data_IF_778165231656
#
_entry.id   IF_778165231656
#
_cell.length_a   1.000
_cell.length_b   1.000
_cell.length_c   1.000
_cell.angle_alpha   90.00
_cell.angle_beta   90.00
_cell.angle_gamma   90.00
#
_symmetry.space_group_name_H-M   'P 1'
#
loop_
_entity.id
_entity.type
_entity.pdbx_description
1 polymer ?
#
# COMPACT_ATOMS: atom_id res chain seq x y z
N UNK A 1 1.68 -1.45 -28.99
CA UNK A 1 0.48 -1.92 -27.86
C UNK A 1 1.46 -2.03 -27.52
N UNK A 2 1.37 -2.01 -25.94
CA UNK A 2 2.04 -2.06 -24.98
C UNK A 2 1.86 -2.05 -23.21
N UNK A 3 2.15 -3.49 -22.75
CA UNK A 3 1.90 -3.26 -21.33
C UNK A 3 2.59 -2.61 -20.30
N UNK A 4 2.31 -2.13 -18.86
CA UNK A 4 3.41 -2.09 -18.22
C UNK A 4 2.84 -2.85 -16.66
N UNK A 5 3.75 -3.55 -16.42
CA UNK A 5 3.34 -4.27 -15.04
C UNK A 5 4.30 -3.68 -14.14
N UNK A 6 3.53 -2.97 -12.65
CA UNK A 6 4.67 -2.72 -11.42
C UNK A 6 3.63 -4.01 -10.67
N UNK A 7 5.19 -4.94 -10.14
CA UNK A 7 5.02 -5.99 -8.97
C UNK A 7 5.00 -5.70 -7.78
N UNK A 8 4.67 -5.34 -6.56
CA UNK A 8 5.08 -4.72 -5.53
C UNK A 8 5.27 -6.22 -4.39
N UNK A 9 6.23 -6.47 -3.99
CA UNK A 9 6.52 -7.59 -2.70
C UNK A 9 6.55 -7.08 -1.77
N UNK A 10 5.41 -7.05 -1.35
CA UNK A 10 5.07 -6.43 -0.21
C UNK A 10 5.95 -6.12 1.08
N UNK A 11 6.37 -5.14 1.84
CA UNK A 11 7.56 -5.34 2.81
C UNK A 11 8.68 -5.76 2.27
N UNK A 12 9.20 -5.88 0.88
CA UNK A 12 10.37 -6.53 0.63
C UNK A 12 11.89 -5.59 0.49
N UNK A 13 12.15 -4.52 2.03
CA UNK A 13 13.13 -3.70 2.00
C UNK A 13 14.59 -4.43 1.56
N UNK A 14 15.28 -3.51 1.34
CA UNK A 14 17.08 -3.39 1.10
C UNK A 14 18.00 -2.32 2.36
N UNK A 15 17.02 -2.16 3.37
CA UNK A 15 18.00 -1.76 4.05
C UNK A 15 17.70 -0.12 5.21
N UNK A 16 17.65 0.03 5.88
CA UNK A 16 17.12 0.98 6.74
C UNK A 16 17.36 2.50 6.28
N UNK A 17 16.56 3.36 6.11
CA UNK A 17 16.68 4.80 5.76
C UNK A 17 17.50 5.35 6.61
N UNK A 18 18.31 6.84 6.34
CA UNK A 18 19.17 7.40 6.63
C UNK A 18 18.42 7.99 7.89
N UNK A 19 17.33 8.27 7.68
CA UNK A 19 16.19 9.16 8.57
C UNK A 19 15.72 8.08 9.54
N UNK A 20 16.51 6.95 10.11
CA UNK A 20 15.53 6.03 11.03
C UNK A 20 15.76 6.06 12.20
N UNK A 21 17.31 6.66 12.28
CA UNK A 21 17.46 7.16 13.72
C UNK A 21 17.09 8.34 14.30
N UNK A 22 16.27 8.68 13.81
CA UNK A 22 15.86 9.99 14.21
C UNK A 22 13.87 10.00 14.44
N UNK A 23 13.81 9.13 13.42
CA UNK A 23 12.04 9.21 12.98
C UNK A 23 11.77 8.30 13.58
N UNK A 24 12.55 6.67 13.75
CA UNK A 24 12.04 5.25 14.07
C UNK A 24 13.14 4.30 14.55
N UNK A 25 13.68 4.66 15.64
CA UNK A 25 14.75 4.07 16.21
C UNK A 25 14.97 2.81 16.79
N UNK A 26 13.76 2.45 17.25
CA UNK A 26 13.24 1.11 16.99
C UNK A 26 13.51 0.11 15.62
N UNK A 27 13.46 0.96 14.23
CA UNK A 27 14.14 0.03 12.97
C UNK A 27 15.78 0.37 12.86
N UNK A 28 15.85 0.66 13.72
CA UNK A 28 17.56 0.66 13.66
C UNK A 28 18.44 -0.57 13.24
N UNK A 29 19.18 -0.48 11.79
CA UNK A 29 19.97 -1.64 11.57
C UNK A 29 18.69 -2.28 10.64
N UNK A 30 17.57 -2.61 10.39
CA UNK A 30 16.68 -2.91 9.48
C UNK A 30 16.99 -3.83 8.07
N UNK A 31 17.20 -4.48 7.74
CA UNK A 31 18.05 -5.15 6.40
C UNK A 31 16.76 -6.19 5.93
N UNK A 32 15.56 -6.31 5.23
CA UNK A 32 15.07 -7.18 5.37
C UNK A 32 15.17 -8.23 4.42
N UNK A 33 15.66 -7.69 3.41
CA UNK A 33 16.46 -8.90 2.18
C UNK A 33 17.57 -8.91 2.30
N UNK A 34 18.73 -8.39 3.38
CA UNK A 34 20.05 -8.64 3.46
C UNK A 34 19.77 -9.82 4.16
N UNK A 35 18.99 -9.65 5.77
CA UNK A 35 18.74 -10.62 6.57
C UNK A 35 18.28 -11.58 6.26
N UNK A 36 17.32 -11.86 5.61
CA UNK A 36 16.93 -13.07 4.89
C UNK A 36 17.70 -13.69 4.08
N UNK A 37 18.70 -12.87 3.11
CA UNK A 37 20.09 -13.74 2.93
C UNK A 37 21.22 -14.00 3.49
N UNK A 38 21.44 -13.38 4.36
CA UNK A 38 22.34 -13.72 5.57
C UNK A 38 21.93 -15.08 6.47
N UNK A 39 20.84 -15.03 6.77
CA UNK A 39 19.93 -16.39 7.80
C UNK A 39 19.94 -17.78 6.47
N UNK A 40 19.83 -17.75 5.42
CA UNK A 40 19.71 -17.99 4.29
C UNK A 40 20.86 -17.99 3.46
N UNK A 41 22.02 -18.37 2.87
CA UNK A 41 23.06 -18.04 2.54
C UNK A 41 23.02 -19.00 0.99
N UNK A 42 22.19 -20.06 1.08
CA UNK A 42 21.83 -20.77 0.02
C UNK A 42 21.00 -20.45 -0.92
N UNK A 43 20.02 -19.57 -0.37
CA UNK A 43 18.66 -19.13 -1.04
C UNK A 43 18.86 -18.93 -2.58
N UNK A 44 18.44 -18.80 -3.63
CA UNK A 44 18.78 -18.77 -4.85
C UNK A 44 17.11 -18.06 -5.58
N UNK A 45 17.57 -16.63 -5.64
CA UNK A 45 16.09 -16.10 -6.28
C UNK A 45 16.44 -15.81 -7.93
N UNK A 46 16.78 -16.75 -8.88
CA UNK A 46 17.47 -16.44 -10.14
C UNK A 46 16.99 -15.61 -10.86
N UNK A 47 15.70 -15.29 -10.60
CA UNK A 47 14.97 -14.00 -11.38
C UNK A 47 15.22 -12.56 -11.14
N UNK A 48 14.98 -12.53 -9.78
CA UNK A 48 15.31 -11.02 -9.44
C UNK A 48 17.14 -10.80 -9.18
N UNK A 49 17.71 -11.95 -9.14
CA UNK A 49 18.82 -11.79 -8.94
C UNK A 49 19.52 -11.17 -10.43
N UNK A 50 18.52 -11.54 -11.48
CA UNK A 50 18.80 -10.89 -13.18
C UNK A 50 18.21 -9.63 -13.25
N UNK A 51 17.24 -9.99 -12.24
CA UNK A 51 16.72 -8.19 -12.15
C UNK A 51 17.61 -7.08 -11.76
N UNK A 52 18.53 -7.41 -10.95
CA UNK A 52 19.34 -6.80 -10.16
C UNK A 52 19.68 -6.61 -8.45
N UNK A 53 18.51 -7.57 -7.84
CA UNK A 53 18.03 -7.53 -6.49
C UNK A 53 19.72 -7.17 -6.10
N UNK A 54 20.19 -8.12 -6.48
CA UNK A 54 21.71 -7.67 -5.10
C UNK A 54 22.91 -6.59 -5.63
N UNK A 55 22.40 -5.80 -6.67
CA UNK A 55 22.79 -4.35 -6.96
C UNK A 55 22.23 -3.20 -5.95
N UNK A 56 21.10 -3.57 -5.82
CA UNK A 56 20.20 -3.03 -5.16
C UNK A 56 20.28 -2.88 -3.70
N UNK A 57 20.11 -4.13 -3.36
CA UNK A 57 20.96 -4.41 -2.07
C UNK A 57 22.39 -3.71 -1.62
N UNK A 58 23.11 -4.16 -2.66
CA UNK A 58 24.66 -3.12 -2.42
C UNK A 58 25.81 -4.05 -1.39
N UNK A 59 25.62 -5.25 -1.34
CA UNK A 59 26.44 -5.84 -0.70
C UNK A 59 25.75 -7.44 -1.55
N UNK A 60 26.85 -8.61 -0.77
CA UNK A 60 26.47 -10.10 -1.31
C UNK A 60 26.22 -10.93 -0.33
N UNK A 61 25.51 -11.10 1.03
CA UNK A 61 25.30 -11.71 1.98
C UNK A 61 25.08 -13.20 1.53
N UNK A 62 24.62 -13.57 0.63
CA UNK A 62 24.86 -15.14 0.18
C UNK A 62 25.16 -15.27 -1.13
N UNK A 63 24.70 -16.72 -1.64
CA UNK A 63 25.83 -17.13 -3.03
C UNK A 63 24.88 -16.28 -4.33
N UNK A 64 24.34 -15.40 -4.24
CA UNK A 64 23.52 -14.89 -5.26
C UNK A 64 24.49 -13.79 -5.76
N UNK A 65 24.43 -12.78 -6.78
CA UNK A 65 25.36 -11.99 -7.40
C UNK A 65 24.77 -10.80 -8.28
N UNK A 66 25.32 -9.75 -7.88
CA UNK A 66 24.67 -8.44 -8.88
C UNK A 66 24.85 -9.17 -10.44
N UNK A 67 24.16 -8.80 -11.46
CA UNK A 67 23.46 -8.46 -12.66
C UNK A 67 24.36 -7.57 -13.32
N UNK A 68 25.37 -7.47 -14.01
CA UNK A 68 26.02 -6.59 -14.98
C UNK A 68 24.57 -5.89 -16.29
N UNK A 69 23.56 -6.61 -16.29
CA UNK A 69 22.50 -6.49 -17.51
C UNK A 69 21.27 -5.92 -16.83
N UNK A 70 21.18 -5.28 -15.52
CA UNK A 70 20.12 -4.92 -14.74
C UNK A 70 19.80 -3.40 -14.93
N UNK A 71 18.86 -2.53 -14.99
CA UNK A 71 18.29 -1.67 -15.11
C UNK A 71 17.52 -1.58 -13.36
N UNK A 72 18.40 -0.77 -12.68
CA UNK A 72 17.83 -0.83 -10.96
C UNK A 72 18.64 0.05 -10.55
N UNK A 73 17.27 0.48 -9.62
CA UNK A 73 17.80 2.27 -8.50
C UNK A 73 17.19 1.09 -7.07
N UNK A 74 17.35 2.22 -5.92
CA UNK A 74 16.24 1.94 -4.42
C UNK A 74 15.85 3.04 -4.56
N UNK A 75 14.42 2.73 -3.70
CA UNK A 75 13.54 4.11 -3.51
C UNK A 75 13.87 4.64 -2.22
N UNK A 76 13.29 6.02 -1.78
CA UNK A 76 13.07 6.20 -0.70
C UNK A 76 11.78 6.09 -0.37
N UNK A 77 11.07 6.14 1.22
CA UNK A 77 9.63 6.65 1.65
C UNK A 77 9.92 7.74 1.73
N UNK A 78 8.98 9.11 0.61
CA UNK A 78 8.20 9.92 1.35
C UNK A 78 6.92 9.88 2.55
N UNK A 79 6.24 8.78 2.37
CA UNK A 79 4.97 8.39 3.39
C UNK A 79 5.89 8.49 4.94
N UNK A 80 5.10 8.80 5.96
CA UNK A 80 5.80 8.58 7.23
C UNK A 80 5.81 6.73 7.57
N UNK A 81 7.02 6.56 8.60
CA UNK A 81 7.05 5.06 8.66
C UNK A 81 6.96 4.32 7.63
N UNK A 82 6.53 3.35 7.23
CA UNK A 82 6.43 2.32 6.31
C UNK A 82 4.57 1.39 6.23
N UNK A 83 4.11 2.48 6.34
CA UNK A 83 2.16 1.96 6.46
C UNK A 83 2.02 1.40 4.74
N UNK A 84 1.86 0.19 4.83
CA UNK A 84 1.36 -0.57 3.30
C UNK A 84 0.45 -0.03 2.75
N UNK A 85 -0.39 1.15 3.38
CA UNK A 85 -1.90 2.03 2.90
C UNK A 85 -1.21 3.32 2.11
N UNK A 86 -0.25 3.99 2.84
CA UNK A 86 0.68 5.19 1.81
C UNK A 86 1.83 4.61 0.90
N UNK A 87 1.99 3.39 1.74
CA UNK A 87 2.82 3.29 0.18
C UNK A 87 2.74 3.20 -0.92
N UNK A 88 1.36 2.20 -1.19
CA UNK A 88 0.41 1.77 -2.08
C UNK A 88 -0.02 3.57 -2.69
N UNK A 89 -0.18 4.30 -2.32
CA UNK A 89 -1.06 5.52 -2.38
C UNK A 89 0.34 6.03 -3.19
N UNK A 90 1.53 6.16 -2.82
CA UNK A 90 2.54 6.88 -2.81
C UNK A 90 3.32 6.82 -4.05
N UNK A 91 3.34 4.88 -4.76
CA UNK A 91 3.81 3.95 -5.80
C UNK A 91 2.70 4.72 -6.84
N UNK A 92 1.66 4.81 -6.61
CA UNK A 92 0.35 5.26 -7.39
C UNK A 92 0.68 7.02 -7.64
N UNK A 93 1.06 7.51 -7.17
CA UNK A 93 1.54 8.94 -7.48
C UNK A 93 0.72 10.23 -6.27
N UNK A 94 0.35 9.54 -5.47
CA UNK A 94 -0.04 10.58 -4.57
C UNK A 94 1.26 11.19 -3.64
N UNK A 95 1.03 12.45 -3.49
CA UNK A 95 2.06 13.04 -2.35
C UNK A 95 1.86 13.28 -1.03
N UNK A 96 2.87 12.15 -0.36
CA UNK A 96 2.63 11.62 0.89
C UNK A 96 2.34 12.91 1.64
N UNK A 97 1.45 13.60 2.99
CA UNK A 97 1.41 14.76 3.82
C UNK A 97 1.80 14.30 5.17
N UNK A 98 2.23 14.77 6.10
CA UNK A 98 2.69 14.06 7.57
C UNK A 98 1.18 14.52 8.21
N UNK A 99 0.75 13.23 8.64
CA UNK A 99 -0.28 13.06 9.26
C UNK A 99 -0.20 13.77 11.04
N UNK A 100 -1.36 13.89 11.51
CA UNK A 100 -0.97 14.46 13.11
C UNK A 100 -1.75 13.08 14.27
N UNK A 101 -0.83 12.93 14.67
CA UNK A 101 -0.97 11.98 16.24
C UNK A 101 -2.23 13.09 16.84
N UNK A 102 -3.31 12.02 17.31
CA UNK A 102 -3.91 13.54 18.15
C UNK A 102 -5.34 12.40 18.44
N UNK A 103 -5.95 12.49 19.61
CA UNK A 103 -7.34 11.54 19.89
C UNK A 103 -8.11 12.63 19.36
N UNK A 104 -9.19 11.62 19.37
CA UNK A 104 -10.42 12.02 18.59
C UNK A 104 -11.08 13.35 19.16
N UNK A 105 -11.28 13.45 20.56
CA UNK A 105 -11.55 14.66 21.31
C UNK A 105 -11.36 16.07 20.90
N UNK A 106 -9.99 15.57 20.20
CA UNK A 106 -9.17 17.33 20.34
C UNK A 106 -10.45 17.98 18.62
N UNK A 107 -10.95 17.06 17.72
CA UNK A 107 -11.43 17.12 16.50
C UNK A 107 -12.90 17.60 16.62
N UNK A 108 -13.45 16.73 17.89
CA UNK A 108 -14.92 16.07 17.46
C UNK A 108 -15.77 17.24 17.88
N UNK A 109 -15.68 18.77 17.71
CA UNK A 109 -16.51 19.30 17.71
C UNK A 109 -16.66 20.55 16.31
N UNK A 110 -15.01 20.11 15.57
CA UNK A 110 -15.08 20.23 13.99
C UNK A 110 -16.12 19.30 13.35
N UNK A 111 -16.24 18.07 13.84
CA UNK A 111 -16.67 16.80 12.43
C UNK A 111 -18.00 16.77 13.59
N UNK A 112 -18.34 17.28 14.51
CA UNK A 112 -19.60 17.17 14.39
C UNK A 112 -20.73 18.48 13.72
N UNK A 113 -20.26 19.27 14.07
CA UNK A 113 -20.80 21.06 13.00
C UNK A 113 -20.25 20.42 11.72
N UNK A 114 -19.73 19.75 11.33
CA UNK A 114 -19.45 19.31 9.74
C UNK A 114 -20.26 18.74 9.17
N UNK A 115 -20.52 17.57 9.89
CA UNK A 115 -21.62 15.89 10.00
C UNK A 115 -22.99 16.86 9.94
N UNK A 116 -23.24 17.32 11.04
CA UNK A 116 -24.52 18.43 11.03
C UNK A 116 -24.92 19.48 10.23
N UNK A 117 -23.85 20.54 9.71
CA UNK A 117 -24.20 20.91 8.20
C UNK A 117 -24.63 19.72 7.03
N UNK A 118 -24.07 18.80 6.92
CA UNK A 118 -23.89 18.04 5.80
C UNK A 118 -25.25 17.48 6.08
N UNK A 119 -26.24 17.56 7.22
CA UNK A 119 -27.60 17.19 6.81
C UNK A 119 -27.69 15.87 8.15
N UNK A 120 -26.65 15.70 8.74
CA UNK A 120 -26.70 14.30 9.64
C UNK A 120 -27.05 14.21 10.63
N UNK A 121 -28.41 13.86 11.65
CA UNK A 121 -28.75 14.00 12.97
C UNK A 121 -27.37 13.47 13.64
N UNK A 122 -26.51 13.89 14.52
CA UNK A 122 -25.61 13.50 15.45
C UNK A 122 -25.82 13.96 16.65
N UNK A 123 -24.77 12.87 17.65
CA UNK A 123 -25.31 12.87 19.19
C UNK A 123 -23.97 12.51 19.76
N UNK A 124 -23.79 13.44 20.57
CA UNK A 124 -22.37 12.93 21.37
C UNK A 124 -22.42 11.69 22.36
N UNK A 125 -21.77 10.80 22.77
CA UNK A 125 -22.29 9.68 23.49
C UNK A 125 -20.86 9.15 24.65
N UNK A 126 -20.91 8.78 25.61
CA UNK A 126 -19.83 9.04 26.78
C UNK A 126 -20.53 9.60 27.64
N UNK A 127 -18.92 10.26 28.37
CA UNK A 127 -18.89 10.95 29.49
C UNK A 127 -18.03 12.39 29.07
N UNK A 128 -17.20 12.34 29.94
CA UNK A 128 -15.77 13.56 29.51
C UNK A 128 -15.35 13.01 28.59
N UNK A 129 -14.93 12.13 27.81
CA UNK A 129 -14.94 11.34 26.73
C UNK A 129 -15.79 11.29 26.01
N UNK A 130 -16.04 11.84 24.59
CA UNK A 130 -17.23 11.25 23.67
C UNK A 130 -16.69 11.01 22.50
N UNK A 131 -17.72 10.15 21.61
CA UNK A 131 -17.91 9.97 20.28
C UNK A 131 -19.34 10.00 19.74
N UNK A 132 -18.65 10.43 18.46
CA UNK A 132 -20.00 10.90 17.59
C UNK A 132 -21.00 9.44 17.23
N UNK A 133 -22.51 10.02 17.44
CA UNK A 133 -23.24 8.95 17.14
C UNK A 133 -24.08 9.67 16.18
N UNK A 134 -24.22 9.18 14.90
CA UNK A 134 -24.43 9.36 13.31
C UNK A 134 -25.42 8.84 13.25
N UNK A 135 -27.18 8.85 12.64
CA UNK A 135 -28.46 8.51 12.11
C UNK A 135 -28.77 7.48 13.27
N UNK A 136 -28.35 7.09 14.33
CA UNK A 136 -29.07 5.74 15.27
C UNK A 136 -27.78 4.39 14.50
N UNK A 137 -27.32 4.99 13.84
CA UNK A 137 -26.03 3.56 13.17
C UNK A 137 -25.09 3.60 13.47
N UNK A 138 -24.10 5.14 13.61
CA UNK A 138 -22.77 4.89 12.91
C UNK A 138 -21.85 5.76 13.92
N UNK A 139 -20.90 5.15 14.88
CA UNK A 139 -20.11 5.82 15.43
C UNK A 139 -18.88 5.98 14.77
N UNK A 140 -18.84 7.54 15.61
CA UNK A 140 -16.94 8.27 15.01
C UNK A 140 -16.63 8.48 16.00
N UNK A 141 -15.40 7.96 16.16
CA UNK A 141 -14.28 7.97 17.15
C UNK A 141 -12.58 7.40 16.89
N UNK A 142 -11.70 7.75 17.85
CA UNK A 142 -10.43 6.63 17.80
C UNK A 142 -10.84 5.52 17.38
N UNK A 143 -10.09 5.18 16.39
CA UNK A 143 -9.41 3.41 16.05
C UNK A 143 -8.71 3.32 17.39
N UNK A 144 -8.68 1.90 18.07
CA UNK A 144 -8.25 1.63 19.73
C UNK A 144 -7.68 0.29 18.99
N UNK A 145 -7.46 -0.34 17.87
CA UNK A 145 -6.73 -1.55 17.54
C UNK A 145 -4.97 -1.20 17.31
N UNK A 146 -5.59 0.23 16.09
CA UNK A 146 -4.13 0.71 15.72
C UNK A 146 -3.34 1.43 16.86
N UNK A 147 -1.91 2.04 16.76
CA UNK A 147 -1.26 2.97 17.25
C UNK A 147 -2.26 3.93 17.68
N UNK A 148 -2.09 4.55 18.82
CA UNK A 148 -3.43 5.51 19.32
C UNK A 148 -3.52 6.46 18.78
N UNK A 149 -4.47 7.42 18.15
CA UNK A 149 -4.64 8.97 17.86
C UNK A 149 -3.56 8.85 16.10
N UNK A 150 -3.76 7.80 15.30
CA UNK A 150 -3.27 7.64 14.18
C UNK A 150 -4.24 7.50 13.15
N UNK A 151 -5.32 7.04 13.90
CA UNK A 151 -6.82 6.84 12.97
C UNK A 151 -7.83 6.54 13.48
N UNK A 152 -9.04 7.56 13.21
CA UNK A 152 -9.89 7.47 13.26
C UNK A 152 -10.78 6.43 12.94
N UNK A 153 -12.29 5.70 13.29
CA UNK A 153 -12.99 4.39 12.69
C UNK A 153 -14.43 5.60 12.57
N UNK A 154 -15.05 4.96 11.34
CA UNK A 154 -16.32 5.06 11.23
C UNK A 154 -17.12 3.70 11.52
N UNK A 155 -17.25 3.28 12.42
CA UNK A 155 -18.27 2.11 12.78
C UNK A 155 -19.57 2.08 12.38
N UNK A 156 -20.49 0.92 11.36
CA UNK A 156 -21.50 1.37 11.02
C UNK A 156 -22.25 -0.08 11.08
N UNK A 157 -23.61 -0.11 11.49
CA UNK A 157 -24.61 -0.81 11.54
C UNK A 157 -25.33 -1.20 9.91
N UNK A 158 -24.63 -1.87 9.02
CA UNK A 158 -24.85 -1.58 7.65
C UNK A 158 -26.71 -2.72 7.64
N UNK A 159 -27.45 -3.27 8.36
CA UNK A 159 -28.39 -3.70 8.33
C UNK A 159 -29.66 -2.36 8.66
N UNK A 160 -29.26 -1.14 8.84
CA UNK A 160 -29.86 0.19 9.70
C UNK A 160 -29.41 1.23 8.32
N UNK A 161 -28.25 1.36 7.52
CA UNK A 161 -27.66 2.18 6.95
C UNK A 161 -26.50 1.62 5.96
N UNK A 162 -26.89 1.88 4.63
CA UNK A 162 -26.22 1.16 3.29
C UNK A 162 -25.01 1.90 3.25
N UNK A 163 -23.89 1.35 3.10
CA UNK A 163 -22.59 1.30 3.21
C UNK A 163 -22.27 3.01 2.43
N UNK A 164 -22.44 3.38 1.17
CA UNK A 164 -22.49 4.41 -0.17
C UNK A 164 -22.87 5.78 1.46
N UNK A 165 -23.91 5.72 1.78
CA UNK A 165 -24.21 6.70 2.97
C UNK A 165 -23.46 6.64 4.58
N UNK A 166 -22.77 5.21 4.49
CA UNK A 166 -21.64 5.89 5.97
C UNK A 166 -20.68 5.95 5.45
N UNK A 167 -20.30 5.61 3.66
CA UNK A 167 -18.92 6.39 2.63
C UNK A 167 -18.92 7.93 2.72
N UNK A 168 -19.91 8.34 2.48
CA UNK A 168 -20.58 10.01 2.38
C UNK A 168 -20.21 10.48 4.37
N UNK A 169 -20.61 9.93 5.36
CA UNK A 169 -20.46 10.02 6.50
C UNK A 169 -18.72 10.04 6.51
N UNK A 170 -18.02 8.90 6.27
CA UNK A 170 -16.21 9.06 6.50
C UNK A 170 -15.85 10.12 5.22
N UNK A 171 -16.45 10.45 4.38
CA UNK A 171 -15.94 11.76 3.51
C UNK A 171 -15.70 12.57 4.34
N UNK A 172 -17.07 13.32 4.84
CA UNK A 172 -17.40 14.53 5.89
C UNK A 172 -15.93 14.57 7.14
N UNK A 173 -16.29 13.30 7.75
CA UNK A 173 -15.20 13.27 9.00
C UNK A 173 -13.48 13.61 8.43
N UNK A 174 -13.45 12.57 6.80
CA UNK A 174 -12.27 12.88 6.23
C UNK A 174 -11.57 14.27 5.88
N UNK A 175 -12.60 15.49 5.77
CA UNK A 175 -12.43 16.37 5.52
C UNK A 175 -11.60 17.49 6.85
N UNK A 176 -11.96 16.73 7.49
CA UNK A 176 -11.91 17.98 9.00
C UNK A 176 -11.40 17.47 9.82
N UNK A 177 -10.63 16.35 9.54
CA UNK A 177 -8.68 16.01 10.13
C UNK A 177 -7.91 15.26 9.14
N UNK A 178 -7.18 15.17 10.45
CA UNK A 178 -5.59 15.38 9.96
C UNK A 178 -4.47 14.04 10.29
N UNK A 179 -5.28 12.80 10.73
CA UNK A 179 -4.54 11.81 11.19
C UNK A 179 -4.70 11.03 10.16
N UNK A 180 -3.63 10.33 9.98
CA UNK A 180 -3.01 8.97 8.88
C UNK A 180 -4.32 8.62 7.80
N UNK A 181 -5.36 7.98 8.84
CA UNK A 181 -6.90 7.61 7.93
C UNK A 181 -7.96 8.01 8.93
N UNK A 182 -8.93 7.76 7.95
CA UNK A 182 -10.28 7.65 8.56
C UNK A 182 -10.78 6.24 7.95
N UNK A 183 -10.96 5.35 8.63
CA UNK A 183 -11.79 3.83 8.32
C UNK A 183 -12.83 3.92 8.78
N UNK A 184 -13.92 3.69 7.17
CA UNK A 184 -15.06 3.59 7.24
C UNK A 184 -15.68 1.92 6.93
N UNK A 185 -15.85 1.50 8.06
CA UNK A 185 -16.40 0.22 7.93
C UNK A 185 -17.40 -0.31 8.38
N UNK A 186 -18.33 -1.40 8.03
CA UNK A 186 -19.78 -1.60 8.71
C UNK A 186 -19.36 -3.57 8.80
N UNK A 187 -20.69 -3.60 9.48
CA UNK A 187 -21.17 -5.53 9.08
C UNK A 187 -22.70 -5.16 9.04
N UNK A 188 -23.50 -6.11 8.78
CA UNK A 188 -25.19 -6.54 9.10
C UNK A 188 -25.43 -6.84 10.45
N UNK A 189 -25.65 -6.17 11.29
CA UNK A 189 -25.97 -6.47 12.96
C UNK A 189 -27.22 -6.49 12.81
N UNK A 190 -27.93 -7.51 14.11
CA UNK A 190 -29.14 -7.06 14.41
C UNK A 190 -29.91 -6.05 15.14
N UNK A 191 -28.95 -5.01 15.95
CA UNK A 191 -28.92 -3.73 16.82
C UNK A 191 -27.76 -3.07 16.80
N UNK A 192 -28.34 -2.00 16.32
CA UNK A 192 -27.41 -0.90 16.88
C UNK A 192 -26.45 -0.81 18.10
N UNK A 193 -27.50 -1.47 19.08
CA UNK A 193 -26.60 -1.07 20.51
C UNK A 193 -25.33 -2.01 20.75
N UNK A 194 -25.67 -3.00 19.86
CA UNK A 194 -24.07 -3.68 20.54
C UNK A 194 -22.98 -2.60 19.61
N UNK A 195 -22.73 -1.73 18.75
CA UNK A 195 -21.40 -0.42 18.66
C UNK A 195 -21.37 0.12 19.72
N UNK A 196 -22.69 0.62 20.48
CA UNK A 196 -22.68 1.18 21.54
C UNK A 196 -21.68 0.58 22.88
N UNK A 197 -22.80 -0.63 23.14
CA UNK A 197 -22.13 -1.71 23.95
C UNK A 197 -20.26 -1.76 24.11
N UNK A 198 -19.75 -1.31 22.80
CA UNK A 198 -18.80 -2.00 22.50
C UNK A 198 -17.71 -1.10 22.42
N UNK A 199 -18.12 0.42 22.85
CA UNK A 199 -17.68 1.83 23.07
C UNK A 199 -16.92 1.57 24.66
N UNK A 200 -15.79 1.64 24.06
CA UNK A 200 -14.18 1.68 25.13
C UNK A 200 -13.61 3.00 25.31
N UNK A 201 -12.73 3.59 26.30
CA UNK A 201 -11.74 4.02 26.68
C UNK A 201 -10.27 4.08 26.73
N UNK A 202 -9.37 4.50 26.07
CA UNK A 202 -8.30 4.00 26.42
C UNK A 202 -7.40 5.41 27.15
N UNK A 203 -6.12 5.06 27.60
CA UNK A 203 -5.57 5.68 28.16
C UNK A 203 -5.64 7.28 28.92
N UNK A 204 -7.63 6.86 29.23
CA UNK A 204 -8.04 8.24 29.89
C UNK A 204 -8.17 9.28 28.48
N UNK A 205 -7.85 9.19 27.31
CA UNK A 205 -7.67 10.12 26.73
C UNK A 205 -8.51 9.89 25.08
N UNK A 206 -8.49 8.28 25.04
CA UNK A 206 -9.12 7.92 23.66
C UNK A 206 -10.09 7.64 23.89
N UNK A 207 -11.25 7.32 22.64
CA UNK A 207 -12.72 6.68 22.83
C UNK A 207 -13.14 6.26 21.25
N UNK A 208 -13.38 5.37 21.69
CA UNK A 208 -13.86 4.66 20.42
C UNK A 208 -14.72 3.28 20.69
N UNK A 209 -14.83 2.93 18.86
CA UNK A 209 -15.68 1.23 19.21
C UNK A 209 -14.29 0.41 19.28
N UNK A 210 -14.62 -0.90 20.20
CA UNK A 210 -14.20 -2.02 19.98
C UNK A 210 -14.81 -2.46 18.57
N UNK A 211 -14.00 -2.77 17.74
CA UNK A 211 -14.37 -3.00 16.22
C UNK A 211 -14.96 -4.49 16.04
N UNK A 212 -13.70 -5.35 16.54
CA UNK A 212 -14.07 -6.85 17.16
C UNK A 212 -15.41 -7.19 17.60
N UNK A 213 -15.34 -6.42 18.76
CA UNK A 213 -16.79 -6.66 20.00
C UNK A 213 -17.94 -6.53 19.51
N UNK A 214 -18.09 -5.07 18.54
CA UNK A 214 -19.49 -4.72 18.17
C UNK A 214 -19.95 -5.87 17.41
N UNK A 215 -19.07 -7.12 16.44
CA UNK A 215 -19.95 -7.77 15.69
C UNK A 215 -19.76 -7.00 14.19
N UNK A 216 -19.34 -5.79 13.86
CA UNK A 216 -19.16 -4.92 12.45
C UNK A 216 -18.14 -6.48 11.47
N UNK A 217 -17.61 -7.47 12.06
CA UNK A 217 -16.86 -8.17 11.55
C UNK A 217 -17.60 -9.62 10.98
N UNK A 218 -18.14 -9.75 11.53
CA UNK A 218 -19.34 -11.03 11.56
C UNK A 218 -19.89 -11.70 9.92
N UNK A 219 -20.64 -10.52 9.44
CA UNK A 219 -21.41 -10.41 8.55
C UNK A 219 -21.44 -9.66 7.86
N UNK A 220 -21.20 -9.81 6.25
CA UNK A 220 -21.47 -8.80 5.49
C UNK A 220 -20.39 -7.48 5.30
N UNK A 221 -19.40 -7.94 6.17
CA UNK A 221 -17.96 -6.70 6.00
C UNK A 221 -18.06 -6.23 5.31
N UNK A 222 -18.03 -4.43 5.22
CA UNK A 222 -17.10 -3.64 4.02
C UNK A 222 -16.35 -2.38 4.44
N UNK A 223 -15.67 -2.26 4.05
CA UNK A 223 -14.51 -1.15 4.23
C UNK A 223 -14.08 -0.30 3.41
N UNK A 224 -13.31 0.82 4.02
CA UNK A 224 -12.69 1.90 2.96
C UNK A 224 -11.60 2.64 3.90
N UNK A 225 -10.18 2.73 3.47
CA UNK A 225 -9.68 3.57 4.02
C UNK A 225 -9.39 4.72 3.05
N UNK A 226 -9.23 6.02 4.29
CA UNK A 226 -9.65 7.44 3.43
C UNK A 226 -8.29 7.91 4.09
N UNK A 227 -7.04 8.11 3.74
CA UNK A 227 -5.50 8.49 3.63
C UNK A 227 -6.05 9.73 3.73
N UNK A 228 -4.98 10.97 4.74
CA UNK A 228 -4.86 12.45 4.93
C UNK A 228 -3.57 12.60 3.63
N UNK A 229 -4.13 13.41 2.70
CA UNK A 229 -3.74 13.85 1.29
C UNK A 229 -3.53 12.89 0.31
N UNK A 230 -4.68 12.02 0.15
CA UNK A 230 -4.89 11.14 -0.50
C UNK A 230 -6.16 11.52 -1.33
N UNK A 231 -6.03 12.00 -2.75
CA UNK A 231 -6.82 12.30 -3.62
C UNK A 231 -6.80 11.34 -5.10
N UNK A 232 -7.65 10.31 -5.04
CA UNK A 232 -8.26 9.19 -6.02
C UNK A 232 -7.63 10.32 -7.71
N UNK A 233 -8.29 11.46 -8.02
CA UNK A 233 -8.45 12.36 -8.93
C UNK A 233 -6.80 12.54 -9.36
N UNK A 234 -6.15 12.52 -8.92
CA UNK A 234 -4.74 13.15 -9.30
C UNK A 234 -3.35 11.39 -8.86
N UNK A 235 -4.33 10.35 -9.30
CA UNK A 235 -3.20 9.13 -9.11
C UNK A 235 -3.34 8.23 -10.77
N UNK A 236 -2.20 7.81 -10.84
CA UNK A 236 -2.19 6.86 -11.96
C UNK A 236 -3.36 6.03 -12.50
N UNK A 237 -4.13 5.47 -11.74
CA UNK A 237 -5.32 4.88 -12.15
C UNK A 237 -6.45 5.89 -12.99
N UNK A 238 -6.35 7.12 -12.09
CA UNK A 238 -7.50 7.95 -13.07
C UNK A 238 -6.75 8.62 -14.13
N UNK A 239 -5.31 9.11 -13.98
CA UNK A 239 -4.42 10.16 -15.10
C UNK A 239 -4.31 8.56 -16.47
N UNK A 240 -4.44 7.78 -16.28
CA UNK A 240 -4.80 6.38 -17.46
C UNK A 240 -5.95 6.50 -18.43
N UNK A 241 -7.31 6.48 -17.19
CA UNK A 241 -8.01 6.47 -17.47
C UNK A 241 -8.53 8.25 -18.50
N UNK A 242 -7.54 8.90 -17.89
CA UNK A 242 -8.15 10.30 -18.85
C UNK A 242 -7.33 10.10 -20.39
N UNK A 243 -6.18 8.92 -20.48
CA UNK A 243 -5.65 8.92 -21.43
C UNK A 243 -6.15 7.19 -22.68
N UNK A 244 -7.34 6.47 -21.94
CA UNK A 244 -7.87 5.46 -22.52
C UNK A 244 -7.16 4.38 -22.55
N UNK A 245 -6.37 4.31 -21.22
CA UNK A 245 -5.49 3.01 -20.96
C UNK A 245 -5.96 1.79 -19.51
N UNK A 246 -6.17 0.98 -20.08
CA UNK A 246 -6.93 0.26 -19.54
C UNK A 246 -6.03 0.23 -17.80
N UNK A 247 -6.76 -0.04 -16.75
CA UNK A 247 -6.08 -0.02 -15.15
C UNK A 247 -6.37 -1.26 -15.03
N UNK A 248 -5.89 -2.05 -14.38
CA UNK A 248 -6.06 -3.85 -13.80
C UNK A 248 -5.42 -3.63 -12.18
N UNK A 249 -5.90 -3.70 -11.22
CA UNK A 249 -5.40 -3.90 -9.28
C UNK A 249 -5.74 -5.41 -9.22
N UNK A 250 -4.42 -6.01 -8.78
CA UNK A 250 -4.27 -7.29 -7.90
C UNK A 250 -4.00 -7.67 -6.22
N UNK A 251 -5.04 -8.17 -5.88
CA UNK A 251 -4.30 -8.46 -4.17
C UNK A 251 -4.70 -6.94 -3.65
N UNK A 252 -3.66 -6.98 -2.36
CA UNK A 252 -3.90 -5.42 -1.77
C UNK A 252 -4.12 -4.15 -1.96
N UNK A 253 -3.49 -4.49 -2.96
CA UNK A 253 -3.49 -2.72 -3.61
C UNK A 253 -4.91 -2.46 -4.47
N UNK A 254 -5.39 -3.59 -4.75
CA UNK A 254 -6.82 -3.54 -5.41
C UNK A 254 -7.83 -3.18 -3.67
N UNK A 255 -7.61 -3.26 -3.37
CA UNK A 255 -8.40 -3.18 -1.68
C UNK A 255 -8.26 -1.86 -1.08
N UNK A 256 -6.76 -1.55 -1.32
CA UNK A 256 -6.69 -0.17 -0.87
C UNK A 256 -6.26 1.19 -1.92
N UNK A 257 -6.40 1.31 -3.06
CA UNK A 257 -6.37 2.33 -4.22
C UNK A 257 -7.63 2.18 -4.81
N UNK A 258 -8.05 3.01 -5.31
CA UNK A 258 -9.43 3.87 -6.25
C UNK A 258 -9.33 3.24 -7.59
N UNK A 259 -9.83 2.20 -8.39
CA UNK A 259 -9.99 1.80 -9.65
C UNK A 259 -11.39 2.21 -10.38
N UNK A 260 -12.17 2.83 -10.42
CA UNK A 260 -13.69 3.14 -10.22
C UNK A 260 -13.51 2.68 -12.05
N UNK A 261 -12.74 3.06 -12.76
CA UNK A 261 -12.44 2.91 -13.97
C UNK A 261 -11.81 1.95 -14.82
N UNK A 262 -11.32 1.02 -13.94
CA UNK A 262 -10.43 -0.05 -14.18
C UNK A 262 -11.06 -1.37 -13.52
N UNK A 263 -10.26 -2.40 -13.69
CA UNK A 263 -10.92 -3.96 -13.25
C UNK A 263 -9.75 -4.24 -11.55
N UNK A 264 -10.58 -4.70 -10.73
CA UNK A 264 -10.05 -4.60 -9.40
C UNK A 264 -10.36 -5.86 -8.73
N UNK A 265 -9.13 -6.95 -8.55
CA UNK A 265 -9.41 -8.50 -7.39
C UNK A 265 -8.69 -8.11 -6.28
N UNK A 266 -9.96 -7.97 -5.44
CA UNK A 266 -10.12 -7.57 -4.38
C UNK A 266 -10.02 -8.69 -3.18
N UNK A 267 -9.55 -8.61 -1.77
CA UNK A 267 -10.12 -9.95 -0.95
C UNK A 267 -9.39 -10.55 -1.23
N UNK A 268 -7.99 -10.80 -1.68
CA UNK A 268 -7.00 -12.11 -2.08
C UNK A 268 -5.58 -11.66 -1.52
N UNK A 269 -5.19 -13.01 -0.59
CA UNK A 269 -3.83 -13.19 -0.16
C UNK A 269 -2.67 -14.25 -0.88
N UNK A 270 -3.15 -15.20 -1.63
CA UNK A 270 -2.43 -16.37 -1.90
C UNK A 270 -1.84 -15.73 -2.79
N UNK A 271 -0.46 -16.04 -2.69
CA UNK A 271 0.58 -15.01 -3.89
C UNK A 271 0.60 -16.29 -5.56
N UNK A 272 0.27 -17.17 -5.29
CA UNK A 272 0.20 -17.91 -6.40
C UNK A 272 -0.99 -17.64 -7.62
N UNK A 273 -2.64 -17.45 -6.52
CA UNK A 273 -3.69 -17.24 -7.18
C UNK A 273 -3.29 -15.72 -7.69
N UNK A 274 -2.82 -14.71 -6.92
CA UNK A 274 -2.77 -13.41 -7.66
C UNK A 274 -1.53 -13.13 -8.63
N UNK A 275 -0.31 -14.04 -8.46
CA UNK A 275 0.10 -14.47 -9.83
C UNK A 275 -0.04 -14.89 -11.22
N UNK A 276 -1.51 -16.39 -11.07
CA UNK A 276 -1.83 -16.54 -12.04
C UNK A 276 -3.10 -15.19 -12.48
N UNK A 277 -3.71 -14.48 -11.49
CA UNK A 277 -4.28 -13.84 -12.41
C UNK A 277 -3.73 -12.95 -13.34
N UNK A 278 -2.42 -12.34 -12.53
CA UNK A 278 -1.77 -11.15 -12.84
C UNK A 278 -1.38 -11.66 -14.46
N UNK A 279 -0.87 -13.03 -14.54
CA UNK A 279 -0.51 -13.76 -15.61
C UNK A 279 -1.84 -13.39 -16.77
N UNK A 280 -2.28 -13.97 -16.50
CA UNK A 280 -3.79 -14.00 -17.41
C UNK A 280 -4.41 -12.23 -18.07
N UNK A 281 -4.31 -11.43 -16.40
CA UNK A 281 -4.82 -10.00 -17.17
C UNK A 281 -3.51 -9.97 -17.97
N UNK A 282 -2.24 -10.14 -18.06
CA UNK A 282 -1.07 -9.12 -18.68
C UNK A 282 -1.50 -10.07 -20.17
N UNK A 283 -2.38 -11.23 -20.62
CA UNK A 283 -2.54 -11.72 -21.66
C UNK A 283 -4.00 -11.61 -22.17
N UNK A 284 -5.15 -10.85 -21.38
CA UNK A 284 -6.21 -10.44 -21.91
C UNK A 284 -6.19 -9.12 -22.66
N UNK A 285 -5.48 -8.44 -22.63
CA UNK A 285 -5.20 -6.88 -23.21
C UNK A 285 -4.10 -6.51 -23.75
N UNK A 286 -4.01 -5.88 -25.06
CA UNK A 286 -3.00 -5.64 -25.88
C UNK A 286 -2.33 -4.76 -25.68
N UNK A 287 -3.05 -3.64 -24.57
CA UNK A 287 -2.02 -2.57 -23.76
C UNK A 287 -3.21 -2.58 -22.18
N UNK A 288 -2.45 -2.23 -21.37
CA UNK A 288 -3.41 -2.46 -20.13
C UNK A 288 -1.54 -2.33 -19.16
N UNK A 289 -1.84 -1.10 -18.12
CA UNK A 289 -1.28 -1.36 -17.11
C UNK A 289 -1.94 -2.43 -16.08
N UNK A 290 -0.97 -2.78 -15.06
CA UNK A 290 -1.40 -3.70 -14.08
C UNK A 290 -0.68 -3.88 -13.06
N UNK A 291 -1.08 -3.36 -11.61
CA UNK A 291 -0.70 -3.25 -10.56
C UNK A 291 -0.86 -4.11 -9.55
N UNK A 292 0.26 -4.97 -9.17
CA UNK A 292 0.09 -6.69 -8.13
C UNK A 292 0.99 -6.48 -7.37
N UNK A 293 -0.19 -6.40 -5.98
CA UNK A 293 0.68 -6.69 -4.54
C UNK A 293 0.75 -8.72 -4.25
N UNK A 294 2.16 -8.95 -3.45
CA UNK A 294 2.34 -9.87 -3.17
C UNK A 294 2.39 -10.04 -1.55
N UNK A 295 1.10 -10.19 -0.62
CA UNK A 295 0.94 -9.54 0.74
C UNK A 295 1.63 -10.82 1.50
N UNK A 296 1.94 -12.00 1.16
CA UNK A 296 2.67 -12.65 2.21
C UNK A 296 4.06 -12.67 2.49
N UNK A 297 4.41 -12.14 2.12
CA UNK A 297 5.88 -11.64 2.47
C UNK A 297 5.94 -11.09 3.38
N UNK A 298 4.54 -9.38 3.65
CA UNK A 298 4.37 -8.74 4.60
C UNK A 298 3.74 -9.56 5.77
N UNK A 299 3.38 -11.05 5.87
CA UNK A 299 2.27 -11.74 6.58
C UNK A 299 3.75 -12.74 7.14
N UNK A 300 4.77 -12.50 6.53
CA UNK A 300 6.08 -13.20 6.79
C UNK A 300 6.84 -12.53 8.20
N UNK A 301 6.87 -11.08 7.53
CA UNK A 301 7.78 -10.31 8.31
C UNK A 301 7.06 -10.25 9.63
N UNK A 302 5.98 -9.81 9.95
CA UNK A 302 5.04 -9.70 10.90
C UNK A 302 5.00 -10.91 11.80
N UNK A 303 5.47 -12.04 10.84
CA UNK A 303 5.75 -13.59 12.24
C UNK A 303 6.80 -13.54 12.58
N UNK A 304 7.94 -12.89 12.35
CA UNK A 304 9.02 -13.09 12.02
C UNK A 304 9.54 -14.30 11.36
N UNK A 305 9.48 -14.43 10.29
CA UNK A 305 9.79 -16.18 9.88
C UNK A 305 10.15 -16.15 8.35
N UNK A 306 11.84 -16.45 8.18
CA UNK A 306 12.28 -15.69 7.44
C UNK A 306 12.45 -17.16 6.44
N UNK A 307 11.90 -18.34 6.94
CA UNK A 307 12.06 -19.27 6.38
C UNK A 307 10.55 -19.62 5.33
N UNK A 308 9.30 -18.91 5.61
CA UNK A 308 7.49 -18.51 5.72
C UNK A 308 8.51 -17.11 4.39
N UNK A 309 9.09 -16.62 4.75
CA UNK A 309 9.04 -15.41 3.76
C UNK A 309 10.05 -15.52 2.54
N UNK A 310 11.55 -16.54 2.88
CA UNK A 310 11.65 -16.79 1.95
C UNK A 310 11.00 -18.21 0.70
N UNK A 311 10.29 -18.71 0.80
CA UNK A 311 9.28 -19.36 0.29
C UNK A 311 8.39 -18.75 -0.77
N UNK A 312 7.42 -17.70 0.25
CA UNK A 312 6.90 -16.73 -0.67
C UNK A 312 8.28 -16.06 -1.98
N UNK A 313 8.99 -15.77 -1.29
CA UNK A 313 9.98 -14.98 -2.60
C UNK A 313 10.40 -16.07 -3.40
N UNK A 314 10.75 -17.36 -3.51
CA UNK A 314 10.77 -18.47 -4.69
C UNK A 314 9.83 -18.76 -5.55
N UNK A 315 8.54 -18.86 -4.79
CA UNK A 315 6.86 -18.43 -5.27
C UNK A 315 7.37 -17.60 -6.49
N UNK A 316 7.40 -16.23 -5.80
CA UNK A 316 7.01 -14.92 -6.94
C UNK A 316 8.50 -14.83 -7.84
N UNK A 317 9.52 -15.47 -7.73
CA UNK A 317 10.84 -15.75 -8.58
C UNK A 317 10.50 -16.46 -9.75
N UNK A 318 9.94 -17.21 -9.35
CA UNK A 318 9.25 -18.14 -10.63
C UNK A 318 8.01 -17.98 -11.22
N UNK A 319 7.53 -17.29 -10.88
CA UNK A 319 6.24 -16.73 -11.73
C UNK A 319 6.71 -15.14 -12.19
N UNK A 320 7.47 -14.53 -11.33
CA UNK A 320 8.65 -13.24 -12.36
C UNK A 320 8.74 -14.04 -14.04
N UNK A 321 9.70 -15.25 -13.43
CA UNK A 321 10.73 -16.05 -14.87
C UNK A 321 9.43 -16.48 -15.81
N UNK A 322 8.35 -16.69 -15.33
CA UNK A 322 7.18 -16.79 -16.17
C UNK A 322 6.25 -16.30 -17.21
N UNK A 323 6.37 -14.35 -16.44
CA UNK A 323 5.91 -13.56 -16.78
C UNK A 323 6.40 -12.96 -18.12
N UNK A 324 8.25 -12.74 -17.43
CA UNK A 324 9.04 -11.96 -18.24
C UNK A 324 9.26 -12.92 -19.60
N UNK A 325 8.68 -14.34 -19.63
CA UNK A 325 9.26 -15.08 -20.59
C UNK A 325 8.14 -14.79 -21.73
N UNK A 326 6.48 -14.43 -21.36
CA UNK A 326 5.77 -14.07 -21.76
C UNK A 326 5.86 -12.27 -22.75
N UNK A 327 6.75 -11.62 -22.16
CA UNK A 327 7.04 -10.49 -22.78
C UNK A 327 7.00 -9.92 -23.97
N UNK A 328 6.38 -8.96 -24.51
CA UNK A 328 7.07 -8.77 -26.23
C UNK A 328 8.19 -7.35 -26.09
N UNK A 329 8.68 -6.89 -27.02
CA UNK A 329 9.77 -5.84 -26.75
C UNK A 329 9.20 -4.50 -26.21
N UNK A 330 7.99 -4.22 -26.32
CA UNK A 330 7.37 -3.05 -26.03
C UNK A 330 7.19 -3.01 -24.72
N UNK A 331 6.88 -4.28 -23.99
CA UNK A 331 6.06 -4.11 -22.63
C UNK A 331 7.26 -3.89 -21.51
N UNK A 332 6.72 -3.40 -20.44
CA UNK A 332 8.08 -2.95 -19.48
C UNK A 332 7.15 -3.49 -17.97
N UNK A 333 7.98 -4.09 -16.76
CA UNK A 333 7.96 -4.50 -15.56
C UNK A 333 9.01 -4.02 -14.79
N UNK A 334 8.77 -3.33 -13.31
CA UNK A 334 9.30 -3.24 -12.47
C UNK A 334 8.67 -3.77 -11.08
N UNK A 335 9.69 -4.37 -10.81
CA UNK A 335 9.69 -5.02 -9.48
C UNK A 335 10.16 -3.71 -8.19
N UNK A 336 9.61 -3.95 -7.46
CA UNK A 336 9.19 -3.06 -5.94
C UNK A 336 8.57 -3.53 -4.98
N UNK A 337 9.28 -2.87 -3.85
CA UNK A 337 8.33 -3.48 -2.58
C UNK A 337 7.81 -1.60 -2.32
N UNK A 338 7.07 -1.46 -0.83
CA UNK A 338 6.49 -0.36 -0.27
C UNK A 338 7.02 0.17 0.80
N UNK A 339 7.29 -0.62 1.56
CA UNK A 339 8.24 -0.81 2.42
C UNK A 339 9.40 -2.01 3.15
N UNK A 340 9.72 -1.85 4.61
CA UNK A 340 10.58 -3.11 4.73
C UNK A 340 9.43 -4.13 5.92
N UNK A 341 9.93 -5.00 6.15
CA UNK A 341 9.42 -5.54 7.71
C UNK A 341 10.13 -6.91 7.76
N UNK A 342 11.52 -6.28 8.74
CA UNK A 342 12.51 -7.34 8.72
C UNK A 342 12.44 -8.37 9.69
N UNK A 343 12.50 -9.97 9.35
CA UNK A 343 11.50 -10.54 10.06
C UNK A 343 12.68 -11.21 11.03
N UNK A 344 13.94 -10.17 11.37
CA UNK A 344 15.00 -10.40 11.90
C UNK A 344 15.37 -9.62 13.45
N UNK A 345 14.56 -8.43 13.09
CA UNK A 345 14.79 -6.92 14.01
C UNK A 345 14.29 -7.27 14.94
N UNK A 346 13.17 -8.53 15.77
CA UNK A 346 13.09 -8.26 16.90
C UNK A 346 11.61 -7.42 17.44
N UNK A 347 10.80 -7.81 16.68
CA UNK A 347 9.59 -6.57 17.08
C UNK A 347 9.05 -7.68 15.61
N UNK A 348 7.41 -7.33 15.62
CA UNK A 348 6.26 -7.77 14.33
C UNK A 348 5.69 -6.78 13.85
N UNK A 349 6.65 -4.99 13.71
CA UNK A 349 5.94 -3.95 13.08
C UNK A 349 6.68 -3.73 11.63
N UNK A 350 5.91 -3.18 10.82
CA UNK A 350 6.98 -2.38 9.53
C UNK A 350 7.98 -1.46 9.78
N UNK A 351 9.02 -2.23 9.22
CA UNK A 351 10.53 -1.15 9.06
C UNK A 351 10.54 -0.05 8.44
N UNK A 352 11.15 1.14 8.23
CA UNK A 352 11.68 2.09 7.42
C UNK A 352 12.85 1.94 6.65
N UNK A 353 12.62 0.88 5.59
CA UNK A 353 13.86 0.95 4.62
C UNK A 353 13.40 1.30 3.06
N UNK A 354 14.68 1.60 2.76
CA UNK A 354 14.62 2.28 1.14
C UNK A 354 14.13 0.75 0.19
N UNK A 355 13.80 0.61 -0.55
CA UNK A 355 12.65 -0.49 -1.04
C UNK A 355 13.94 -0.81 -2.90
N UNK A 356 13.72 -2.23 -3.17
CA UNK A 356 14.62 -1.88 -4.56
C UNK A 356 13.27 -1.41 -5.79
N UNK A 357 13.91 -1.08 -6.57
CA UNK A 357 13.51 -0.81 -8.04
C UNK A 357 14.33 -1.10 -9.13
N UNK A 358 13.43 -2.60 -9.61
CA UNK A 358 13.99 -3.63 -10.41
C UNK A 358 13.65 -3.41 -12.09
N UNK A 359 13.87 -3.03 -12.94
CA UNK A 359 13.39 -2.29 -14.31
C UNK A 359 13.54 -3.66 -15.30
N UNK A 360 12.94 -4.18 -15.75
CA UNK A 360 13.06 -5.31 -17.24
C UNK A 360 12.07 -4.39 -18.58
N UNK A 361 12.70 -4.88 -19.63
CA UNK A 361 12.05 -4.53 -20.83
C UNK A 361 12.93 -5.34 -21.78
N UNK A 362 12.85 -6.11 -22.82
CA UNK A 362 13.64 -6.79 -23.90
C UNK A 362 14.20 -5.73 -24.72
N UNK A 363 15.72 -5.90 -24.74
CA UNK A 363 16.31 -5.02 -25.13
C UNK A 363 17.22 -3.86 -24.44
N UNK A 364 16.54 -4.06 -22.79
CA UNK A 364 17.02 -2.66 -22.92
C UNK A 364 18.48 -3.02 -22.19
N UNK A 365 18.98 -1.28 -22.32
CA UNK A 365 20.49 -1.39 -22.10
C UNK A 365 20.41 -1.23 -20.78
N UNK A 366 22.05 -1.85 -19.47
CA UNK A 366 22.08 -1.85 -18.43
C UNK A 366 21.98 -0.20 -17.87
N UNK A 367 21.56 0.04 -17.07
CA UNK A 367 21.33 1.60 -16.14
C UNK A 367 21.01 1.66 -15.03
N UNK A 368 22.31 2.15 -14.45
CA UNK A 368 21.83 2.58 -12.68
C UNK A 368 20.88 4.17 -12.48
N UNK A 369 19.68 3.51 -11.79
CA UNK A 369 18.11 4.99 -11.31
C UNK A 369 18.68 5.56 -10.56
N UNK A 370 19.98 5.34 -9.98
CA UNK A 370 20.05 5.50 -8.29
C UNK A 370 18.85 5.37 -7.57
N UNK A 371 18.77 6.39 -6.25
CA UNK A 371 17.87 6.37 -4.82
C UNK A 371 17.37 7.61 -5.57
N UNK A 372 15.58 7.04 -5.54
CA UNK A 372 14.75 7.43 -5.85
C UNK A 372 14.08 8.37 -5.01
N UNK A 373 13.49 9.70 -4.90
CA UNK A 373 13.25 10.42 -3.59
C UNK A 373 11.49 9.83 -2.57
N UNK A 374 11.49 9.34 -3.61
CA UNK A 374 9.94 8.70 -3.85
C UNK A 374 9.18 7.43 -4.37
N UNK A 375 8.37 6.32 -3.85
CA UNK A 375 8.08 6.14 -4.73
C UNK A 375 6.92 6.03 -5.88
N UNK A 376 6.80 7.16 -5.90
CA UNK A 376 6.14 8.36 -6.71
C UNK A 376 6.69 8.17 -7.97
N UNK A 377 7.55 8.02 -8.14
CA UNK A 377 8.65 7.86 -9.80
C UNK A 377 8.57 6.96 -10.38
N UNK A 378 7.74 5.66 -9.97
CA UNK A 378 6.84 4.67 -10.57
C UNK A 378 5.86 5.00 -10.98
N UNK A 379 5.31 5.38 -10.41
CA UNK A 379 3.45 5.85 -11.05
C UNK A 379 3.72 7.23 -12.07
N UNK A 380 4.65 7.78 -11.73
CA UNK A 380 5.36 9.17 -12.73
C UNK A 380 6.05 8.24 -13.90
N UNK A 381 6.71 7.36 -13.99
CA UNK A 381 6.99 6.46 -15.03
C UNK A 381 5.83 5.59 -15.81
N UNK A 382 5.01 5.43 -15.45
CA UNK A 382 4.00 4.75 -15.53
C UNK A 382 3.35 5.26 -16.29
N UNK A 383 2.58 6.55 -15.91
CA UNK A 383 1.95 8.03 -17.05
C UNK A 383 2.98 8.09 -18.16
N UNK A 384 3.84 8.54 -18.62
CA UNK A 384 5.00 9.30 -19.15
C UNK A 384 5.08 7.77 -20.25
N UNK A 385 4.98 6.55 -19.87
CA UNK A 385 5.32 5.37 -20.48
C UNK A 385 4.22 5.46 -21.66
N UNK A 386 2.30 5.57 -21.06
CA UNK A 386 1.04 5.99 -21.84
C UNK A 386 1.09 6.94 -22.50
N UNK A 387 1.68 8.07 -22.30
CA UNK A 387 1.48 8.95 -22.72
C UNK A 387 0.50 9.97 -21.83
N UNK A 388 0.02 9.64 -20.73
CA UNK A 388 -0.74 10.40 -19.77
C UNK A 388 -0.71 11.24 -19.05
N UNK A 389 -1.34 12.11 -18.24
CA UNK A 389 -1.13 13.24 -17.47
C UNK A 389 -0.52 12.93 -16.68
N UNK A 390 0.29 13.42 -15.57
CA UNK A 390 1.74 13.18 -14.80
C UNK A 390 0.64 12.82 -13.57
N UNK A 391 0.79 11.85 -12.34
CA UNK A 391 0.30 11.75 -10.72
C UNK A 391 0.44 13.34 -10.29
N UNK A 392 0.11 13.21 -8.98
CA UNK A 392 -0.19 14.55 -8.33
C UNK A 392 1.73 14.73 -8.06
N UNK A 393 2.97 13.89 -7.77
CA UNK A 393 3.86 13.52 -7.16
C UNK A 393 4.77 12.52 -8.37
N UNK A 394 5.83 12.90 -7.89
CA UNK A 394 7.43 11.89 -9.05
C UNK A 394 7.75 12.48 -9.68
N UNK A 395 8.77 11.94 -10.29
CA UNK A 395 10.03 12.02 -11.36
C UNK A 395 9.96 10.85 -12.14
N UNK A 396 9.42 11.16 -13.42
CA UNK A 396 9.50 9.58 -13.99
C UNK A 396 11.37 9.58 -14.58
N UNK A 397 11.24 8.11 -14.67
CA UNK A 397 12.74 7.49 -14.78
C UNK A 397 13.17 7.08 -15.99
N UNK A 398 11.77 7.24 -17.13
CA UNK A 398 11.64 6.41 -18.50
C UNK A 398 13.01 7.11 -19.26
N UNK A 399 12.94 8.51 -19.60
CA UNK A 399 14.42 8.59 -20.29
C UNK A 399 15.68 8.29 -20.02
N UNK A 400 15.81 7.28 -18.67
CA UNK A 400 16.68 5.89 -18.68
C UNK A 400 16.79 5.18 -19.18
N UNK A 401 16.04 4.40 -19.32
CA UNK A 401 15.22 3.40 -20.01
C UNK A 401 15.59 3.66 -21.27
N UNK A 402 16.96 3.05 -21.80
CA UNK A 402 17.04 2.87 -23.56
C UNK A 402 17.34 1.59 -23.69
N UNK A 403 17.02 1.30 -25.05
CA UNK A 403 16.74 0.24 -25.82
C UNK A 403 18.05 -0.07 -26.64
N UNK A 404 19.12 -1.17 -26.65
CA UNK A 404 19.57 -1.35 -27.65
C UNK A 404 19.57 -1.47 -29.29
N UNK A 405 20.04 -0.41 -30.31
CA UNK A 405 20.01 0.09 -31.11
C UNK A 405 19.22 1.63 -31.50
N UNK A 406 18.97 2.21 -29.90
CA UNK A 406 18.83 3.76 -29.75
C UNK A 406 19.75 4.59 -30.30
N UNK A 407 20.14 4.17 -31.27
CA UNK A 407 21.26 5.28 -31.53
C UNK A 407 20.91 6.27 -32.48
N UNK A 408 20.87 8.17 -31.84
CA UNK A 408 20.30 8.83 -32.98
C UNK A 408 21.08 8.89 -34.16
#
# INVERSE_FOLDING_TARGET
MARFVVLVIDSFGVGAMKDVTLVRPQDAGANTCGHILGELPHLQLPTLEKLGLINALGYTPGVMKPSELAVWGVAELQHEGGDTFMGHQEILGSRPQVPLRMPFSDVIDNVEQALKAAGWRVERRGGSLAFLWVNGAVAVGDNLEADLGQVYNVTANLSVIPFDEVLEIGRVVREQVRVGRVITFGGRLHDSQQILDAAETKEGRFIGINAPRSGAYECGFQVRHMGYGVDEQVQVPQKLHEAGVPTVLVGKVADIVSNPHGRSWQNLVDSQQIMDITFNEFHAEPTAFICTNIQETDLAGHAEDVARYAERLQLVDLNLSRLMAAMDPDDCLVVMADHGNDPTIGHSHHTREVVPVLVYQQGLEPARLGVRATLSDVGATVCEFFGAPLPQNGTSFLSALRLSGDAL
#
